data_IF_509867181548
#
_entry.id   IF_509867181548
#
_cell.length_a   1.000
_cell.length_b   1.000
_cell.length_c   1.000
_cell.angle_alpha   90.00
_cell.angle_beta   90.00
_cell.angle_gamma   90.00
#
_symmetry.space_group_name_H-M   'P 1'
#
loop_
_entity.id
_entity.type
_entity.pdbx_description
1 polymer ?
#
# COMPACT_ATOMS: atom_id res chain seq x y z
N UNK A 1 -0.76 -31.90 1.32
CA UNK A 1 -1.79 -31.21 0.41
C UNK A 1 -1.24 -29.92 -0.32
N UNK A 2 -1.14 -29.56 -1.32
CA UNK A 2 -0.70 -28.60 -2.05
C UNK A 2 -1.59 -27.51 -1.93
N UNK A 3 -1.35 -26.26 -0.66
CA UNK A 3 -1.23 -25.22 -0.45
C UNK A 3 -1.54 -24.47 -1.94
N UNK A 4 -2.32 -24.31 -2.43
CA UNK A 4 -2.21 -23.57 -3.22
C UNK A 4 -2.85 -21.95 -2.93
N UNK A 5 -1.47 -21.26 -2.97
CA UNK A 5 -1.37 -20.18 -2.11
C UNK A 5 -1.96 -18.98 -3.39
N UNK A 6 -3.35 -18.53 -2.69
CA UNK A 6 -3.95 -17.60 -4.15
C UNK A 6 -2.85 -16.33 -3.91
N UNK A 7 -1.91 -16.05 -4.51
CA UNK A 7 -1.72 -14.41 -4.28
C UNK A 7 -1.67 -13.96 -5.67
N UNK A 8 -2.27 -12.78 -4.63
CA UNK A 8 -2.85 -11.57 -5.22
C UNK A 8 -1.54 -10.16 -5.45
N UNK A 9 -1.77 -10.08 -6.40
CA UNK A 9 -0.75 -9.23 -6.54
C UNK A 9 -1.11 -7.76 -6.78
N UNK A 10 -0.84 -6.58 -6.02
CA UNK A 10 -1.72 -5.43 -6.05
C UNK A 10 -0.15 -4.72 -6.44
N UNK A 11 -0.05 -4.50 -7.85
CA UNK A 11 0.23 -3.43 -7.62
C UNK A 11 0.00 -1.63 -7.34
N UNK A 12 0.84 -1.11 -6.01
CA UNK A 12 0.65 -0.06 -5.60
C UNK A 12 1.75 0.75 -6.65
N UNK A 13 1.41 1.67 -7.75
CA UNK A 13 1.43 2.14 -8.57
C UNK A 13 1.50 3.76 -7.94
N UNK A 14 2.70 4.01 -6.86
CA UNK A 14 2.93 5.21 -5.82
C UNK A 14 4.07 5.26 -5.58
N UNK A 15 4.37 5.71 -6.72
CA UNK A 15 6.44 5.74 -7.16
C UNK A 15 6.72 7.05 -6.53
N UNK A 16 7.33 7.33 -5.74
CA UNK A 16 8.57 7.80 -5.34
C UNK A 16 8.25 9.63 -4.89
N UNK A 17 8.97 9.86 -4.07
CA UNK A 17 9.05 11.24 -3.19
C UNK A 17 9.79 11.22 -1.65
N UNK A 18 10.91 11.38 -1.77
CA UNK A 18 12.13 11.25 -0.58
C UNK A 18 12.01 12.90 -0.54
N UNK A 19 10.70 13.66 0.73
CA UNK A 19 10.73 15.10 0.47
C UNK A 19 10.06 15.56 1.56
N UNK A 20 10.15 15.01 2.78
CA UNK A 20 10.20 15.82 4.03
C UNK A 20 8.46 15.60 4.64
N UNK A 21 7.91 14.89 4.03
CA UNK A 21 5.86 14.49 4.59
C UNK A 21 5.68 14.58 5.88
N UNK A 22 5.03 15.51 6.14
CA UNK A 22 4.59 15.64 7.80
C UNK A 22 3.25 14.58 7.96
N UNK A 23 2.69 13.74 6.80
CA UNK A 23 1.83 12.86 7.09
C UNK A 23 2.00 11.70 5.99
N UNK A 24 3.21 10.79 6.37
CA UNK A 24 2.55 9.80 5.45
C UNK A 24 2.25 8.38 6.32
N UNK A 25 1.57 7.22 5.62
CA UNK A 25 0.95 6.24 6.89
C UNK A 25 1.79 4.91 5.90
N UNK A 26 2.14 4.00 6.82
CA UNK A 26 2.23 3.39 6.11
C UNK A 26 1.46 2.00 6.17
N UNK A 27 1.14 1.55 5.33
CA UNK A 27 -0.03 0.29 5.25
C UNK A 27 0.50 -1.02 4.84
N UNK A 28 0.06 -1.55 6.02
CA UNK A 28 1.03 -3.17 6.40
C UNK A 28 -0.48 -4.07 7.13
N UNK A 29 0.11 -5.19 7.15
CA UNK A 29 -0.27 -6.04 8.25
C UNK A 29 -1.66 -6.20 7.78
N UNK A 30 -1.90 -6.76 6.28
CA UNK A 30 -3.15 -7.11 5.06
C UNK A 30 -3.27 -8.21 5.71
N UNK A 31 -4.39 -8.79 4.83
CA UNK A 31 -4.54 -10.13 4.82
C UNK A 31 -3.53 -11.30 3.95
N UNK A 32 -3.56 -12.85 4.72
CA UNK A 32 -2.64 -13.60 4.15
C UNK A 32 -2.81 -13.56 2.34
N UNK A 33 -1.72 -13.48 2.19
CA UNK A 33 -2.43 -13.22 0.35
C UNK A 33 -1.48 -11.57 0.00
N UNK A 34 -1.78 -10.43 0.55
CA UNK A 34 -1.96 -9.47 -0.03
C UNK A 34 -0.36 -8.98 -0.05
N UNK A 35 -0.06 -8.91 -1.10
CA UNK A 35 1.73 -8.45 -1.38
C UNK A 35 1.46 -7.06 -2.32
N UNK A 36 2.51 -5.76 -2.15
CA UNK A 36 2.31 -4.44 -2.79
C UNK A 36 3.70 -5.02 -3.51
N UNK A 37 3.80 -4.31 -4.76
CA UNK A 37 4.89 -4.16 -5.94
C UNK A 37 5.13 -2.78 -5.17
N UNK A 38 6.10 -2.59 -5.38
CA UNK A 38 7.08 -1.65 -5.17
C UNK A 38 7.78 -0.98 -6.51
N UNK A 39 7.99 -0.02 -6.23
CA UNK A 39 8.22 0.89 -7.51
C UNK A 39 9.30 0.40 -8.11
N UNK A 40 10.25 0.13 -7.60
CA UNK A 40 11.34 -1.25 -8.16
C UNK A 40 11.42 -2.58 -8.38
N UNK A 41 9.97 -2.82 -8.47
CA UNK A 41 9.88 -4.19 -8.89
C UNK A 41 9.26 -5.40 -7.35
N UNK A 42 9.90 -4.83 -6.65
CA UNK A 42 10.27 -5.86 -5.69
C UNK A 42 8.93 -5.94 -4.73
N UNK A 43 8.65 -7.36 -4.28
CA UNK A 43 7.36 -7.85 -3.15
C UNK A 43 7.86 -6.86 -2.00
N UNK A 44 6.37 -6.53 -1.56
CA UNK A 44 6.57 -5.63 0.03
C UNK A 44 5.37 -6.05 0.65
N UNK A 45 5.32 -6.12 1.85
CA UNK A 45 4.08 -6.40 2.88
C UNK A 45 4.00 -5.00 3.36
N UNK A 46 4.63 -4.34 2.77
CA UNK A 46 4.07 -2.74 3.03
C UNK A 46 4.14 -1.92 2.30
N UNK A 47 2.90 -0.92 2.37
CA UNK A 47 3.21 0.01 1.13
C UNK A 47 3.07 1.79 2.22
N UNK A 48 3.54 2.83 1.62
CA UNK A 48 3.62 3.90 1.89
C UNK A 48 2.91 5.00 1.14
N UNK A 49 1.64 5.42 2.13
CA UNK A 49 0.77 6.70 1.46
C UNK A 49 1.10 8.03 1.83
N UNK A 50 1.46 8.74 1.07
CA UNK A 50 2.07 10.00 1.69
C UNK A 50 0.68 11.49 1.38
N UNK A 51 0.36 11.93 2.02
CA UNK A 51 -0.79 13.28 1.58
C UNK A 51 -0.44 13.79 0.47
N UNK A 52 1.18 14.11 0.21
CA UNK A 52 1.59 14.72 -0.83
C UNK A 52 1.67 14.14 -2.39
N UNK A 53 1.41 13.17 -2.21
CA UNK A 53 1.15 12.02 -3.36
C UNK A 53 -0.35 11.96 -3.78
N UNK A 54 -0.92 12.23 -3.21
CA UNK A 54 -2.40 12.55 -3.14
C UNK A 54 -2.84 13.86 -4.11
N UNK A 55 -3.78 13.97 -5.07
CA UNK A 55 -4.11 15.04 -5.57
C UNK A 55 -4.77 15.97 -4.65
N UNK A 56 -5.60 15.62 -3.62
CA UNK A 56 -6.21 16.00 -2.29
C UNK A 56 -6.13 15.13 -1.14
N UNK A 57 -6.62 15.38 -0.52
CA UNK A 57 -7.03 14.80 0.77
C UNK A 57 -7.95 13.69 0.80
N UNK A 58 -8.83 13.97 -0.21
CA UNK A 58 -9.81 12.92 -0.32
C UNK A 58 -9.11 11.75 -0.94
N UNK A 59 -8.68 11.72 -1.87
CA UNK A 59 -7.51 10.69 -2.59
C UNK A 59 -6.49 10.24 -2.08
N UNK A 60 -6.05 10.71 -0.39
CA UNK A 60 -5.13 10.54 0.28
C UNK A 60 -6.02 9.72 0.84
N UNK A 61 -7.30 9.58 1.84
CA UNK A 61 -7.92 8.98 2.74
C UNK A 61 -8.92 7.66 1.66
N UNK A 62 -9.14 8.20 0.61
CA UNK A 62 -9.47 7.05 -0.79
C UNK A 62 -8.74 5.70 -0.99
N UNK A 63 -7.30 6.28 -0.84
CA UNK A 63 -5.96 5.59 -0.91
C UNK A 63 -6.06 4.55 0.20
N UNK A 64 -5.62 5.04 1.55
CA UNK A 64 -6.18 4.37 2.70
C UNK A 64 -7.17 3.45 2.99
N UNK A 65 -8.43 4.05 2.84
CA UNK A 65 -9.22 3.33 2.78
C UNK A 65 -9.63 2.02 1.68
N UNK A 66 -8.78 2.21 0.33
CA UNK A 66 -8.46 1.20 -0.33
C UNK A 66 -7.27 -0.14 0.17
N UNK A 67 -6.61 0.24 0.80
CA UNK A 67 -5.34 -0.72 1.38
C UNK A 67 -6.24 -1.31 2.58
N UNK A 68 -7.02 -0.78 3.06
CA UNK A 68 -7.87 -1.09 4.86
C UNK A 68 -8.74 -2.35 4.25
N UNK A 69 -9.51 -1.76 3.22
CA UNK A 69 -10.49 -2.65 2.27
C UNK A 69 -9.81 -4.15 1.66
N UNK A 70 -8.52 -4.63 1.84
CA UNK A 70 -7.38 -5.48 1.42
C UNK A 70 -7.10 -6.18 2.39
N UNK A 71 -7.68 -5.82 3.68
CA UNK A 71 -7.51 -6.15 5.54
C UNK A 71 -6.14 -5.49 6.05
N UNK A 72 -5.63 -4.63 4.90
CA UNK A 72 -4.72 -3.42 5.85
C UNK A 72 -4.66 -2.99 6.71
N UNK A 73 -3.86 -2.52 7.70
CA UNK A 73 -3.52 -1.48 8.72
C UNK A 73 -2.59 -0.47 8.07
N UNK A 74 -3.23 0.85 8.45
CA UNK A 74 -2.22 1.94 8.23
C UNK A 74 -2.63 3.02 9.41
N UNK A 75 -0.86 3.25 9.44
CA UNK A 75 -0.48 3.72 10.61
C UNK A 75 0.95 4.51 10.08
#
# INVERSE_FOLDING_TARGET
MKNNVFTLAIIALFGFGLSSCNKCVTCGSCDEGVTFINSNGTESTEAEICENDAANKDNYNAAIADYESYGCTCN
#
